data_IF_252703561284
#
_entry.id   IF_252703561284
#
_cell.length_a   1.000
_cell.length_b   1.000
_cell.length_c   1.000
_cell.angle_alpha   90.00
_cell.angle_beta   90.00
_cell.angle_gamma   90.00
#
_symmetry.space_group_name_H-M   'P 1'
#
loop_
_entity.id
_entity.type
_entity.pdbx_description
1 polymer ?
#
# COMPACT_ATOMS: atom_id res chain seq x y z
N UNK A 1 0.36 1.18 -28.18
CA UNK A 1 1.35 0.57 -27.05
C UNK A 1 0.77 0.33 -25.42
N UNK A 2 0.87 -0.29 -24.99
CA UNK A 2 0.19 -0.73 -23.64
C UNK A 2 0.48 0.51 -22.55
N UNK A 3 0.17 0.91 -21.80
CA UNK A 3 0.92 1.62 -20.41
C UNK A 3 1.22 0.86 -19.78
N UNK A 4 2.33 0.99 -19.15
CA UNK A 4 2.94 -0.35 -18.21
C UNK A 4 2.87 0.37 -16.90
N UNK A 5 2.92 0.33 -15.89
CA UNK A 5 3.31 0.51 -14.50
C UNK A 5 4.27 0.42 -14.08
N UNK A 6 5.45 0.83 -13.35
CA UNK A 6 6.31 0.81 -12.44
C UNK A 6 6.46 0.84 -11.03
N UNK A 7 6.77 -0.18 -10.29
CA UNK A 7 6.23 0.17 -8.87
C UNK A 7 7.88 0.57 -8.70
N UNK A 8 8.21 1.75 -7.83
CA UNK A 8 9.32 2.53 -7.20
C UNK A 8 9.28 2.06 -5.96
N UNK A 9 8.36 1.53 -5.12
CA UNK A 9 8.40 1.24 -3.32
C UNK A 9 7.23 1.77 -3.01
N UNK A 10 7.20 1.23 -1.87
CA UNK A 10 5.75 1.50 -0.85
C UNK A 10 6.34 2.21 0.60
N UNK A 11 5.14 2.51 1.34
CA UNK A 11 5.58 3.02 2.49
C UNK A 11 4.26 3.05 3.63
N UNK A 12 4.13 2.33 4.71
CA UNK A 12 3.12 2.22 5.25
C UNK A 12 2.99 2.62 6.38
N UNK A 13 2.00 3.22 7.30
CA UNK A 13 1.87 3.70 9.06
C UNK A 13 0.82 2.81 9.33
N UNK A 14 1.54 2.74 10.67
CA UNK A 14 0.78 2.01 11.78
C UNK A 14 0.57 2.99 13.12
N UNK A 15 -0.63 2.20 13.57
CA UNK A 15 -0.68 2.72 14.85
C UNK A 15 0.84 2.66 15.70
N UNK A 16 0.79 3.69 17.14
CA UNK A 16 1.82 4.07 17.29
C UNK A 16 2.86 4.92 16.73
N UNK A 17 2.51 5.16 15.70
CA UNK A 17 3.59 5.87 14.98
C UNK A 17 4.59 5.28 14.55
N UNK A 18 4.59 3.83 14.27
CA UNK A 18 5.44 3.19 13.37
C UNK A 18 5.31 3.55 12.02
N UNK A 19 6.56 3.47 11.14
CA UNK A 19 6.31 3.74 9.63
C UNK A 19 7.42 2.73 9.23
N UNK A 20 7.17 2.42 8.11
CA UNK A 20 7.84 1.29 7.80
C UNK A 20 7.66 1.26 5.88
N UNK A 21 9.16 1.24 5.07
CA UNK A 21 9.11 1.64 3.95
C UNK A 21 10.43 0.60 3.06
N UNK A 22 10.06 0.56 1.77
CA UNK A 22 10.91 -0.05 0.82
C UNK A 22 12.30 0.13 0.49
N UNK A 23 12.71 1.18 1.18
CA UNK A 23 13.75 1.32 0.93
C UNK A 23 15.12 0.67 2.37
N UNK A 24 14.16 0.47 3.31
CA UNK A 24 14.75 0.18 4.74
C UNK A 24 14.30 -1.23 5.20
N UNK A 25 13.34 -1.39 4.25
CA UNK A 25 12.61 -2.96 4.90
C UNK A 25 11.83 -3.85 3.55
N UNK A 26 11.64 -5.35 4.17
CA UNK A 26 10.92 -6.01 3.24
C UNK A 26 9.43 -5.88 3.53
N UNK A 27 8.81 -6.53 2.39
CA UNK A 27 7.38 -6.81 3.23
C UNK A 27 7.16 -7.70 3.77
N UNK A 28 8.14 -8.47 4.50
CA UNK A 28 8.06 -9.59 5.59
C UNK A 28 8.86 -9.27 7.14
N UNK A 29 8.94 -7.78 7.05
CA UNK A 29 9.14 -6.95 8.25
C UNK A 29 7.72 -6.12 8.48
N UNK A 30 6.37 -6.34 8.19
CA UNK A 30 5.68 -5.45 7.99
C UNK A 30 4.90 -6.01 9.13
N UNK A 31 4.28 -5.98 9.99
CA UNK A 31 3.03 -6.64 10.99
C UNK A 31 1.99 -6.56 10.10
N UNK A 32 1.25 -7.84 10.47
CA UNK A 32 -0.47 -8.22 9.54
C UNK A 32 -1.17 -7.48 9.86
N UNK A 33 -1.35 -6.70 11.28
CA UNK A 33 -2.31 -5.89 11.29
C UNK A 33 -1.91 -4.57 11.88
N UNK A 34 -2.92 -3.74 11.95
CA UNK A 34 -2.54 -1.92 12.35
C UNK A 34 -2.28 -1.00 11.72
N UNK A 35 -2.22 -1.77 9.99
CA UNK A 35 -1.78 -0.49 9.23
C UNK A 35 -3.08 0.69 9.18
N UNK A 36 -3.03 2.00 8.95
CA UNK A 36 -3.77 2.95 8.90
C UNK A 36 -3.51 3.31 7.66
N UNK A 37 -2.58 3.68 7.27
CA UNK A 37 -2.40 3.78 5.25
C UNK A 37 -1.23 2.89 4.79
N UNK A 38 -1.55 3.10 3.20
CA UNK A 38 -0.69 2.11 2.80
C UNK A 38 -0.47 2.95 1.47
N UNK A 39 0.68 3.38 1.18
CA UNK A 39 1.09 4.27 -0.25
C UNK A 39 2.29 3.22 -1.29
N UNK A 40 1.85 3.57 -2.09
CA UNK A 40 2.79 2.37 -3.15
C UNK A 40 3.16 3.72 -4.07
N UNK A 41 4.23 3.70 -4.65
CA UNK A 41 5.03 4.99 -5.42
C UNK A 41 4.95 4.08 -7.00
N UNK A 42 4.64 4.46 -7.97
CA UNK A 42 4.33 4.25 -8.82
C UNK A 42 5.30 5.52 -10.47
N UNK A 43 5.37 4.92 -11.34
CA UNK A 43 5.85 5.34 -12.29
C UNK A 43 4.67 4.88 -13.72
N UNK A 44 4.37 5.43 -14.54
CA UNK A 44 3.58 4.67 -15.77
C UNK A 44 4.54 5.28 -16.92
N UNK A 45 4.47 3.87 -17.98
CA UNK A 45 5.44 4.56 -18.93
C UNK A 45 5.19 5.65 -19.96
N UNK A 46 4.23 6.52 -20.31
CA UNK A 46 3.68 7.24 -20.54
C UNK A 46 4.09 9.16 -20.16
N UNK A 47 4.35 8.63 -19.06
CA UNK A 47 4.76 10.01 -17.92
C UNK A 47 5.96 9.22 -17.36
N UNK A 48 6.84 9.03 -17.80
CA UNK A 48 8.30 8.34 -16.97
C UNK A 48 8.79 9.31 -16.00
N UNK A 49 8.81 10.60 -16.15
CA UNK A 49 9.59 11.58 -15.06
C UNK A 49 8.10 12.11 -13.96
N UNK A 50 7.02 11.95 -14.24
CA UNK A 50 6.01 11.76 -12.96
C UNK A 50 6.02 10.37 -12.39
N UNK A 51 6.33 11.02 -11.13
CA UNK A 51 6.09 9.84 -9.93
C UNK A 51 4.79 9.74 -9.30
N UNK A 52 3.67 9.26 -9.16
CA UNK A 52 2.77 8.93 -9.06
C UNK A 52 2.21 8.08 -7.97
N UNK A 53 1.18 8.32 -6.75
CA UNK A 53 0.92 7.49 -5.32
C UNK A 53 -0.27 7.06 -5.52
N UNK A 54 -0.34 5.70 -5.28
CA UNK A 54 -1.98 5.03 -4.34
C UNK A 54 -1.76 5.10 -3.15
N UNK A 55 -3.00 5.17 -2.43
CA UNK A 55 -2.96 5.54 -1.22
C UNK A 55 -4.50 4.73 -0.66
N UNK A 56 -4.08 4.07 0.29
CA UNK A 56 -5.03 2.65 0.63
C UNK A 56 -5.35 2.81 1.99
N UNK A 57 -6.22 3.46 2.40
CA UNK A 57 -6.56 4.15 4.10
C UNK A 57 -7.94 3.51 4.80
N UNK A 58 -8.01 3.24 5.63
CA UNK A 58 -8.87 2.70 6.25
C UNK A 58 -9.03 1.85 6.81
N UNK A 59 -10.42 1.00 7.11
CA UNK A 59 -10.96 -0.36 7.47
C UNK A 59 -10.53 -1.95 6.96
N UNK A 60 -9.96 -1.28 5.53
CA UNK A 60 -9.75 -2.43 4.52
C UNK A 60 -8.78 -3.54 4.52
N UNK A 61 -8.71 -4.56 3.74
CA UNK A 61 -7.56 -5.48 3.64
C UNK A 61 -6.26 -4.67 2.88
N UNK A 62 -5.43 -4.35 2.53
CA UNK A 62 -4.44 -4.20 1.66
C UNK A 62 -4.13 -5.51 1.24
N UNK A 63 -3.80 -5.39 -0.03
CA UNK A 63 -2.70 -6.43 -0.34
C UNK A 63 -1.85 -6.82 -1.72
N UNK A 64 -0.60 -7.12 -1.57
CA UNK A 64 -0.27 -7.44 -2.54
C UNK A 64 -0.17 -8.44 -3.08
N UNK A 65 -0.55 -8.62 -4.92
CA UNK A 65 -0.37 -10.20 -5.48
C UNK A 65 -0.17 -10.45 -6.93
N UNK A 66 1.25 -11.64 -6.51
CA UNK A 66 1.22 -12.05 -8.16
C UNK A 66 0.84 -11.71 -9.46
N UNK A 67 0.83 -10.95 -10.42
CA UNK A 67 0.03 -11.28 -11.58
C UNK A 67 1.22 -10.95 -13.26
N UNK A 68 0.82 -11.82 -14.02
CA UNK A 68 1.32 -11.64 -14.93
C UNK A 68 1.61 -10.47 -15.72
N UNK A 69 1.18 -9.48 -15.65
CA UNK A 69 1.24 -8.02 -15.76
C UNK A 69 1.79 -7.17 -15.17
N UNK A 70 2.38 -7.64 -13.85
CA UNK A 70 3.23 -6.74 -12.86
C UNK A 70 2.54 -6.88 -11.45
N UNK A 71 2.68 -6.93 -10.26
CA UNK A 71 2.58 -6.90 -9.31
C UNK A 71 1.13 -5.83 -8.69
N UNK A 72 -0.21 -6.63 -8.15
CA UNK A 72 -1.20 -5.96 -8.17
C UNK A 72 -0.93 -5.76 -6.59
N UNK A 73 -0.83 -4.18 -6.40
CA UNK A 73 -1.41 -3.58 -5.23
C UNK A 73 -2.80 -2.85 -4.90
N UNK A 74 -3.61 -3.62 -3.83
CA UNK A 74 -4.63 -2.93 -3.83
C UNK A 74 -5.41 -3.11 -2.54
N UNK A 75 -6.69 -2.58 -2.37
CA UNK A 75 -7.45 -2.67 -1.09
C UNK A 75 -8.62 -3.77 -1.73
N UNK A 76 -9.04 -4.18 -0.36
CA UNK A 76 -10.30 -5.04 -0.15
C UNK A 76 -11.45 -4.69 0.56
N UNK A 77 -12.71 -4.00 0.64
CA UNK A 77 -13.63 -3.79 1.21
C UNK A 77 -14.32 -5.24 1.78
N UNK A 78 -14.98 -5.28 2.82
CA UNK A 78 -16.18 -5.72 3.34
C UNK A 78 -15.73 -7.51 2.42
N UNK A 79 -14.42 -7.60 2.54
CA UNK A 79 -13.90 -8.91 2.48
C UNK A 79 -13.21 -9.56 3.40
N UNK A 80 -12.35 -11.23 3.22
CA UNK A 80 -11.76 -11.47 4.40
C UNK A 80 -10.45 -11.56 3.73
N UNK A 81 -9.52 -12.06 4.02
CA UNK A 81 -8.22 -12.21 3.60
C UNK A 81 -8.25 -13.58 2.94
N UNK A 82 -8.84 -14.72 3.35
CA UNK A 82 -9.34 -15.77 2.73
C UNK A 82 -10.30 -15.63 1.72
N UNK A 83 -11.24 -14.54 1.03
CA UNK A 83 -11.92 -14.16 -0.18
C UNK A 83 -10.65 -13.44 -1.16
N UNK A 84 -9.74 -13.04 -0.51
CA UNK A 84 -8.60 -12.13 -0.81
C UNK A 84 -7.84 -13.19 -1.67
N UNK A 85 -7.33 -14.09 -1.04
CA UNK A 85 -6.36 -15.15 -1.24
C UNK A 85 -6.99 -16.09 -2.26
N UNK A 86 -8.54 -15.75 -2.13
CA UNK A 86 -9.31 -17.27 -3.28
C UNK A 86 -9.05 -16.14 -4.75
N UNK A 87 -9.07 -15.35 -4.45
CA UNK A 87 -9.70 -14.29 -5.85
C UNK A 87 -7.79 -13.65 -6.50
N UNK A 88 -6.66 -14.17 -6.08
CA UNK A 88 -5.67 -13.59 -5.81
C UNK A 88 -4.61 -14.23 -5.28
N UNK A 89 -4.31 -15.88 -6.08
CA UNK A 89 -3.98 -16.54 -5.13
C UNK A 89 -2.38 -16.03 -4.98
N UNK A 90 -1.64 -16.51 -4.27
CA UNK A 90 -0.43 -16.34 -3.99
C UNK A 90 -0.23 -14.47 -3.08
N UNK A 91 -1.66 -14.25 -2.73
CA UNK A 91 -1.74 -12.75 -1.87
C UNK A 91 -1.18 -12.28 -0.86
N UNK A 92 -0.25 -11.48 -0.54
CA UNK A 92 0.20 -11.26 1.24
C UNK A 92 -0.87 -10.24 1.10
N UNK A 93 -1.74 -10.14 2.76
CA UNK A 93 -2.20 -9.51 2.92
C UNK A 93 -2.21 -8.83 4.32
N UNK A 94 -2.58 -7.65 4.55
CA UNK A 94 -2.86 -7.07 5.76
C UNK A 94 -3.84 -6.36 6.15
N UNK A 95 -4.05 -6.20 7.62
CA UNK A 95 -5.32 -5.87 8.23
C UNK A 95 -5.61 -4.21 8.49
N UNK A 96 -6.23 -3.81 8.10
CA UNK A 96 -6.35 -1.70 8.38
C UNK A 96 -7.29 -2.07 9.58
N UNK A 97 -6.67 -1.14 10.48
CA UNK A 97 -6.78 -0.49 11.45
C UNK A 97 -8.13 0.76 12.14
N UNK A 98 -8.68 0.75 12.60
CA UNK A 98 -9.41 1.65 13.06
C UNK A 98 -8.49 2.51 14.58
N UNK A 99 -8.56 3.96 13.79
CA UNK A 99 -7.93 4.26 15.05
C UNK A 99 -8.76 6.26 14.65
N UNK A 100 -8.72 6.32 16.18
CA UNK A 100 -9.44 8.05 16.24
C UNK A 100 -9.22 9.30 14.91
N UNK A 101 -10.23 9.77 14.33
CA UNK A 101 -10.37 10.60 13.21
C UNK A 101 -8.59 11.15 13.30
N UNK A 102 -8.87 12.02 14.25
CA UNK A 102 -7.24 13.17 14.67
C UNK A 102 -5.82 12.18 14.00
N UNK A 103 -6.12 10.99 14.48
CA UNK A 103 -4.62 10.07 14.07
C UNK A 103 -4.96 9.84 12.39
N UNK A 104 -5.90 8.92 12.38
CA UNK A 104 -6.56 8.91 10.49
C UNK A 104 -5.79 9.88 9.39
N UNK A 105 -6.24 11.45 10.40
CA UNK A 105 -6.20 12.72 9.61
C UNK A 105 -5.22 13.18 9.48
N UNK A 106 -4.04 12.63 10.42
CA UNK A 106 -2.76 12.90 10.58
C UNK A 106 -1.79 12.04 9.73
N UNK A 107 -2.16 10.98 10.25
CA UNK A 107 -1.19 10.16 9.06
C UNK A 107 -1.48 10.24 7.60
N UNK A 108 -3.06 10.33 6.93
CA UNK A 108 -3.17 10.39 5.71
C UNK A 108 -2.52 12.06 5.02
N UNK A 109 -2.25 13.26 5.84
CA UNK A 109 -1.68 13.97 5.96
C UNK A 109 0.22 13.99 5.52
N UNK A 110 0.50 12.76 6.63
CA UNK A 110 2.01 12.79 6.44
C UNK A 110 1.97 11.87 5.13
N UNK A 111 1.56 11.23 4.78
CA UNK A 111 1.42 10.01 3.70
C UNK A 111 1.13 10.90 2.43
N UNK A 112 0.16 12.22 2.17
CA UNK A 112 0.20 12.93 0.83
C UNK A 112 1.55 14.07 1.12
N UNK A 113 1.99 14.35 2.36
CA UNK A 113 3.05 15.09 2.21
C UNK A 113 4.49 14.77 1.88
N UNK A 114 4.54 12.88 2.26
CA UNK A 114 5.70 12.21 1.50
C UNK A 114 6.12 12.51 0.12
N UNK A 115 7.27 12.50 -0.06
CA UNK A 115 7.65 12.87 -1.75
C UNK A 115 8.57 11.18 -1.81
N UNK A 116 8.38 10.92 -2.85
CA UNK A 116 9.35 9.94 -2.61
C UNK A 116 10.72 10.15 -3.60
N UNK A 117 11.71 10.33 -2.95
CA UNK A 117 13.18 10.49 -3.87
C UNK A 117 13.58 9.09 -3.91
N UNK A 118 14.57 9.19 -5.13
CA UNK A 118 15.28 8.34 -5.65
C UNK A 118 16.44 7.58 -4.56
#
# INVERSE_FOLDING_TARGET
MAITVEILGWRVWYDGKKVFDSKTHTLDDLPLDGVIEFCVYRRFSDTPNDITRRFFGGHDYYFTAPHPEGEIWSSGSNTTEAGIKIRYPGARVWRGKEVPDAVMKNTAKEAVDHIWTE
#
